data_IF_270221927905
#
_entry.id   IF_270221927905
#
_cell.length_a   1.000
_cell.length_b   1.000
_cell.length_c   1.000
_cell.angle_alpha   90.00
_cell.angle_beta   90.00
_cell.angle_gamma   90.00
#
_symmetry.space_group_name_H-M   'P 1'
#
loop_
_entity.id
_entity.type
_entity.pdbx_description
1 polymer ?
#
# COMPACT_ATOMS: atom_id res chain seq x y z
N UNK A 1 -2.64 8.20 -5.79
CA UNK A 1 -1.60 7.45 -5.69
C UNK A 1 -1.85 6.23 -4.75
N UNK A 2 -2.06 5.19 -5.75
CA UNK A 2 -2.59 3.94 -4.85
C UNK A 2 -0.87 3.08 -4.34
N UNK A 3 -0.61 3.28 -3.23
CA UNK A 3 0.27 2.14 -2.44
C UNK A 3 0.18 0.60 -2.24
N UNK A 4 1.09 -0.27 -2.47
CA UNK A 4 1.06 -1.67 -2.36
C UNK A 4 2.65 -2.56 -1.99
N UNK A 5 2.30 -3.40 -1.30
CA UNK A 5 3.85 -4.11 -1.15
C UNK A 5 3.56 -4.92 -2.29
N UNK A 6 4.63 -5.56 -2.83
CA UNK A 6 4.62 -6.76 -4.04
C UNK A 6 6.11 -7.78 -3.64
N UNK A 7 6.10 -8.47 -4.26
CA UNK A 7 7.01 -9.35 -4.82
C UNK A 7 7.63 -9.54 -5.80
N UNK A 8 9.21 -8.97 -5.96
CA UNK A 8 9.79 -10.09 -7.63
C UNK A 8 10.67 -10.47 -7.06
N UNK A 9 10.53 -11.56 -8.04
CA UNK A 9 12.07 -12.78 -7.61
C UNK A 9 12.46 -13.19 -5.85
N UNK A 10 10.99 -13.19 -4.97
CA UNK A 10 10.93 -14.09 -3.54
C UNK A 10 11.34 -12.32 -2.63
N UNK A 11 11.71 -10.98 -3.40
CA UNK A 11 12.09 -9.96 -2.73
C UNK A 11 10.68 -9.52 -2.18
N UNK A 12 10.20 -8.89 -0.99
CA UNK A 12 9.24 -7.96 -1.27
C UNK A 12 9.53 -6.23 -1.19
N UNK A 13 8.73 -5.36 -1.92
CA UNK A 13 9.26 -4.75 -2.36
C UNK A 13 7.91 -3.34 -2.30
N UNK A 14 7.92 -2.05 -1.86
CA UNK A 14 7.19 -0.93 -1.89
C UNK A 14 6.85 -0.10 -3.15
N UNK A 15 5.56 -1.01 -3.69
CA UNK A 15 5.17 0.18 -4.98
C UNK A 15 3.79 1.08 -4.68
N UNK A 16 3.86 1.65 -5.92
CA UNK A 16 2.64 2.49 -6.47
C UNK A 16 1.93 2.12 -7.89
N UNK A 17 0.82 1.48 -7.35
CA UNK A 17 0.04 1.32 -8.75
C UNK A 17 -0.76 2.66 -9.72
N UNK A 18 -0.10 2.39 -11.02
CA UNK A 18 -0.70 3.12 -11.84
C UNK A 18 -1.29 3.17 -13.25
N UNK A 19 -1.53 3.36 -14.08
CA UNK A 19 -2.32 3.26 -15.47
C UNK A 19 -3.67 1.71 -15.28
N UNK A 20 -4.73 2.23 -14.28
CA UNK A 20 -5.81 1.72 -13.76
C UNK A 20 -5.35 0.06 -13.75
N UNK A 21 -4.46 0.33 -12.69
CA UNK A 21 -3.89 -0.60 -11.89
C UNK A 21 -3.44 -2.16 -12.58
N UNK A 22 -3.02 -1.58 -13.59
CA UNK A 22 -2.27 -2.72 -14.77
C UNK A 22 -0.52 -2.44 -14.21
N UNK A 23 -0.05 -1.53 -13.98
CA UNK A 23 1.48 -1.41 -14.03
C UNK A 23 2.20 -0.79 -12.44
N UNK A 24 2.58 -1.34 -11.69
CA UNK A 24 3.21 -1.08 -10.24
C UNK A 24 4.86 -0.56 -10.69
N UNK A 25 4.95 0.74 -10.09
CA UNK A 25 6.37 1.43 -10.07
C UNK A 25 6.65 0.55 -8.85
N UNK A 26 7.99 0.60 -9.00
CA UNK A 26 9.24 -0.06 -7.98
C UNK A 26 9.90 1.04 -7.21
N UNK A 27 9.12 1.80 -6.38
CA UNK A 27 9.50 2.68 -5.31
C UNK A 27 11.32 3.24 -5.44
N UNK A 28 11.62 2.36 -5.10
CA UNK A 28 13.29 2.18 -4.60
C UNK A 28 13.77 2.05 -5.77
N UNK A 29 13.93 1.34 -6.68
CA UNK A 29 14.06 1.32 -7.70
C UNK A 29 14.51 2.75 -8.95
N UNK A 30 12.50 3.50 -9.01
CA UNK A 30 12.86 4.57 -9.37
C UNK A 30 13.37 5.90 -8.62
N UNK A 31 13.30 5.71 -7.41
CA UNK A 31 14.36 5.94 -6.64
C UNK A 31 15.76 6.50 -6.89
N UNK A 32 16.08 5.47 -6.71
CA UNK A 32 17.91 4.92 -7.27
C UNK A 32 18.27 5.73 -8.16
N UNK A 33 17.03 5.51 -9.30
CA UNK A 33 17.51 6.49 -10.91
C UNK A 33 17.40 7.92 -10.88
N UNK A 34 16.21 8.18 -9.99
CA UNK A 34 16.29 9.92 -9.91
C UNK A 34 17.33 10.01 -9.05
N UNK A 35 17.67 9.80 -8.03
CA UNK A 35 18.72 10.23 -7.25
C UNK A 35 20.07 10.04 -7.65
N UNK A 36 20.68 9.09 -8.37
CA UNK A 36 21.59 9.04 -9.34
C UNK A 36 21.70 10.33 -10.55
N UNK A 37 20.91 10.74 -11.75
CA UNK A 37 20.71 11.81 -12.15
C UNK A 37 20.65 12.88 -11.72
N UNK A 38 20.19 13.31 -10.43
CA UNK A 38 20.18 14.40 -9.56
C UNK A 38 21.56 14.52 -8.52
N UNK A 39 22.03 13.76 -8.53
CA UNK A 39 23.24 13.52 -7.96
C UNK A 39 23.11 13.65 -6.48
N UNK A 40 21.72 13.26 -5.77
CA UNK A 40 21.58 13.15 -4.44
C UNK A 40 21.88 11.77 -3.53
N UNK A 41 22.10 11.71 -2.75
CA UNK A 41 21.77 10.23 -1.64
C UNK A 41 20.15 10.33 -1.91
N UNK A 42 20.16 8.60 -2.04
CA UNK A 42 18.80 8.10 -1.96
C UNK A 42 17.67 8.36 -0.68
N UNK A 43 17.21 7.94 -0.67
CA UNK A 43 15.82 8.05 0.51
C UNK A 43 16.20 6.86 0.77
N UNK A 44 15.99 6.53 2.52
CA UNK A 44 16.57 5.39 3.18
C UNK A 44 14.63 4.83 3.14
N UNK A 45 13.62 5.42 2.94
CA UNK A 45 12.52 4.76 3.67
C UNK A 45 11.38 4.03 2.41
N UNK A 46 11.96 3.37 1.57
CA UNK A 46 11.83 2.41 0.00
C UNK A 46 11.90 1.19 0.90
N UNK A 47 12.67 1.05 2.16
CA UNK A 47 13.29 -0.56 2.36
C UNK A 47 11.74 -1.75 2.28
N UNK A 48 10.97 -1.01 3.29
CA UNK A 48 9.46 -1.53 3.64
C UNK A 48 8.10 -0.52 3.61
N UNK A 49 7.18 -1.14 3.33
CA UNK A 49 5.90 -0.99 3.48
C UNK A 49 5.93 0.39 4.99
N UNK A 50 6.11 -0.22 5.88
CA UNK A 50 6.25 0.20 7.48
C UNK A 50 7.06 1.11 7.87
N UNK A 51 8.74 1.02 7.07
CA UNK A 51 9.39 2.43 6.69
C UNK A 51 8.84 3.80 6.76
N UNK A 52 8.34 3.12 5.39
CA UNK A 52 7.12 3.93 4.07
C UNK A 52 6.18 5.01 4.73
N UNK A 53 5.66 4.23 5.61
CA UNK A 53 4.55 4.73 6.37
C UNK A 53 5.31 5.34 7.37
N UNK A 54 5.88 5.43 8.61
CA UNK A 54 6.64 6.06 9.75
C UNK A 54 7.12 7.19 9.19
N UNK A 55 7.74 7.66 7.96
CA UNK A 55 8.68 8.59 7.50
C UNK A 55 7.25 9.71 7.21
N UNK A 56 6.01 9.21 6.73
CA UNK A 56 4.90 9.82 7.01
C UNK A 56 4.84 10.97 5.62
N UNK A 57 4.69 11.94 6.05
CA UNK A 57 4.42 13.20 4.70
C UNK A 57 5.91 13.62 3.75
N UNK A 58 7.07 12.99 4.62
CA UNK A 58 8.30 13.23 3.82
C UNK A 58 8.18 12.32 2.80
N UNK A 59 8.12 11.14 3.34
CA UNK A 59 7.82 9.78 2.21
C UNK A 59 7.11 9.64 1.07
N UNK A 60 5.60 10.45 1.70
CA UNK A 60 4.35 10.28 0.65
C UNK A 60 5.01 11.73 -0.77
N UNK A 61 5.17 13.16 -0.03
CA UNK A 61 5.92 13.57 -0.84
C UNK A 61 6.63 13.46 -1.67
N UNK A 62 7.93 12.53 -1.55
CA UNK A 62 9.14 12.04 -2.56
C UNK A 62 8.32 11.02 -2.84
N UNK A 63 7.63 10.05 -2.89
CA UNK A 63 6.89 8.80 -3.79
C UNK A 63 6.19 9.73 -4.84
N UNK A 64 5.17 10.79 -4.06
CA UNK A 64 4.69 11.44 -5.19
C UNK A 64 5.23 12.01 -6.62
N UNK A 65 6.42 12.51 -6.34
CA UNK A 65 7.00 13.10 -7.12
C UNK A 65 7.54 12.50 -7.85
N UNK A 66 7.98 10.99 -7.55
CA UNK A 66 8.11 10.25 -8.40
C UNK A 66 7.16 9.62 -9.42
N UNK A 67 5.68 9.58 -8.91
CA UNK A 67 5.02 8.35 -9.35
C UNK A 67 4.46 9.48 -10.60
N UNK A 68 3.85 10.84 -10.11
CA UNK A 68 3.19 11.32 -11.04
C UNK A 68 3.08 11.69 -12.33
N UNK A 69 4.50 11.98 -12.57
CA UNK A 69 5.58 11.90 -14.21
C UNK A 69 5.31 10.90 -14.98
N UNK A 70 5.11 9.71 -14.00
CA UNK A 70 5.06 8.33 -14.75
C UNK A 70 3.85 7.67 -14.99
N UNK A 71 2.91 8.41 -14.23
CA UNK A 71 1.65 8.14 -14.07
C UNK A 71 0.97 8.77 -15.69
N UNK A 72 1.73 9.99 -15.98
CA UNK A 72 1.06 11.25 -17.04
C UNK A 72 1.47 10.59 -18.08
N UNK A 73 2.45 10.01 -18.06
CA UNK A 73 2.78 9.27 -19.24
C UNK A 73 2.60 8.21 -20.20
N UNK A 74 1.88 7.66 -18.71
CA UNK A 74 1.55 6.42 -19.15
C UNK A 74 0.06 6.56 -20.05
N UNK A 75 0.03 5.85 -21.74
CA UNK A 75 -1.20 6.21 -22.64
C UNK A 75 -2.02 4.95 -21.92
N UNK A 76 -3.23 4.21 -22.46
CA UNK A 76 -4.36 3.13 -23.02
C UNK A 76 -3.52 1.93 -22.52
N UNK A 77 -2.42 1.62 -23.60
CA UNK A 77 -1.48 0.53 -23.64
C UNK A 77 -0.41 0.86 -22.74
N UNK A 78 -0.23 0.88 -21.49
CA UNK A 78 0.99 1.03 -20.77
C UNK A 78 2.16 0.15 -20.57
N UNK A 79 3.11 0.29 -21.21
CA UNK A 79 4.63 -0.71 -21.11
C UNK A 79 5.39 -0.44 -20.08
N UNK A 80 5.50 -1.77 -19.34
CA UNK A 80 6.60 -1.55 -18.28
C UNK A 80 8.24 -2.16 -19.04
N UNK A 81 8.67 -1.11 -18.35
CA UNK A 81 10.60 -2.21 -18.49
C UNK A 81 11.23 -2.77 -17.56
N UNK A 82 10.45 -3.65 -17.10
CA UNK A 82 11.05 -4.62 -15.74
C UNK A 82 12.01 -4.39 -14.71
N UNK A 83 12.34 -2.94 -14.76
CA UNK A 83 13.66 -2.55 -13.93
C UNK A 83 12.70 -1.46 -13.02
N UNK A 84 11.92 -0.86 -13.43
CA UNK A 84 11.45 0.49 -12.25
C UNK A 84 9.81 0.01 -12.41
N UNK A 85 9.43 -0.45 -13.35
CA UNK A 85 8.00 -0.55 -13.36
C UNK A 85 7.74 -1.95 -13.95
N UNK A 86 6.54 -2.60 -13.30
CA UNK A 86 6.38 -4.00 -13.85
C UNK A 86 5.04 -4.27 -13.85
N UNK A 87 4.70 -5.22 -14.95
CA UNK A 87 3.25 -5.50 -14.68
C UNK A 87 2.53 -6.09 -14.01
N UNK A 88 1.63 -5.60 -13.59
CA UNK A 88 0.79 -6.41 -12.46
C UNK A 88 0.90 -7.53 -12.30
N UNK A 89 0.06 -8.11 -13.38
CA UNK A 89 0.44 -9.71 -13.74
C UNK A 89 1.17 -10.27 -13.43
N UNK A 90 2.26 -9.79 -14.00
CA UNK A 90 4.08 -10.64 -13.94
C UNK A 90 4.58 -10.35 -12.49
N UNK A 91 3.90 -10.13 -11.34
CA UNK A 91 4.54 -9.92 -9.93
C UNK A 91 3.35 -10.41 -9.45
N UNK A 92 4.16 -10.91 -7.96
CA UNK A 92 3.16 -11.38 -6.27
C UNK A 92 2.54 -10.10 -5.66
N UNK A 93 1.62 -9.74 -5.83
CA UNK A 93 1.31 -8.76 -4.12
C UNK A 93 1.17 -9.71 -3.14
N UNK A 94 1.50 -9.12 -2.36
CA UNK A 94 1.28 -9.28 -0.86
C UNK A 94 0.48 -8.35 -0.62
N UNK A 95 0.28 -8.96 0.92
CA UNK A 95 -0.63 -7.87 2.02
C UNK A 95 0.11 -6.72 2.31
N UNK A 96 -0.66 -5.54 1.96
CA UNK A 96 -0.31 -4.07 1.90
C UNK A 96 0.30 -3.86 2.74
N UNK A 97 0.49 -4.60 3.96
CA UNK A 97 1.46 -4.14 5.51
C UNK A 97 1.16 -5.49 6.24
N UNK A 98 2.48 -6.04 5.56
CA UNK A 98 2.60 -7.91 6.02
C UNK A 98 3.00 -7.86 7.31
N UNK A 99 3.31 -7.04 7.74
CA UNK A 99 3.74 -7.28 9.50
C UNK A 99 3.83 -5.48 10.68
N UNK A 100 2.35 -5.58 10.19
CA UNK A 100 2.14 -4.73 11.31
C UNK A 100 2.59 -4.58 12.75
N UNK A 101 2.51 -3.47 13.46
CA UNK A 101 3.11 -3.78 14.63
C UNK A 101 1.97 -3.99 15.76
N UNK A 102 0.51 -3.75 15.34
CA UNK A 102 -0.99 -3.76 16.46
C UNK A 102 -1.59 -4.00 14.78
N UNK A 103 -2.76 -4.44 15.35
CA UNK A 103 -3.69 -4.65 14.33
C UNK A 103 -5.59 -4.30 15.40
N UNK A 104 -5.89 -3.42 15.48
CA UNK A 104 -7.34 -2.47 16.36
C UNK A 104 -8.36 -2.30 14.89
N UNK A 105 -9.29 -3.75 15.80
CA UNK A 105 -10.32 -3.60 14.79
C UNK A 105 -11.59 -3.30 15.86
N UNK A 106 -12.60 -2.41 15.16
CA UNK A 106 -14.26 -2.03 15.13
C UNK A 106 -15.05 -3.33 14.79
N UNK A 107 -15.73 -3.26 16.11
CA UNK A 107 -16.72 -4.13 16.28
C UNK A 107 -18.32 -3.07 16.15
N UNK A 108 -19.08 -3.77 16.27
CA UNK A 108 -20.89 -2.75 16.15
C UNK A 108 -21.07 -1.55 15.34
N UNK A 109 -19.34 -1.17 14.49
CA UNK A 109 -19.44 -0.01 13.70
C UNK A 109 -20.88 0.04 12.42
N UNK A 110 -21.49 -1.22 11.99
CA UNK A 110 -22.50 -1.08 11.09
C UNK A 110 -23.91 -1.51 11.85
N UNK A 111 -24.77 -0.66 12.04
CA UNK A 111 -26.23 -0.98 12.80
C UNK A 111 -27.10 -1.62 11.79
N UNK A 112 -26.85 -1.78 10.84
CA UNK A 112 -28.17 -2.91 9.50
C UNK A 112 -27.09 -4.31 10.26
N UNK A 113 -25.91 -4.56 10.10
CA UNK A 113 -24.88 -5.75 10.39
C UNK A 113 -25.74 -6.24 12.52
N UNK A 114 -26.42 -5.60 12.69
CA UNK A 114 -26.21 -5.99 13.85
C UNK A 114 -27.94 -5.83 14.29
N UNK A 115 -28.57 -5.36 13.42
CA UNK A 115 -30.16 -5.54 13.30
C UNK A 115 -30.59 -6.78 12.59
N UNK A 116 -29.54 -7.53 11.50
CA UNK A 116 -29.48 -8.69 10.70
C UNK A 116 -29.42 -9.88 12.24
N UNK A 117 -28.19 -9.64 12.93
CA UNK A 117 -28.48 -10.44 14.22
C UNK A 117 -29.07 -10.71 15.11
N UNK A 118 -30.51 -9.70 15.03
CA UNK A 118 -31.65 -9.88 15.48
C UNK A 118 -31.03 -8.82 17.00
N UNK A 119 -29.96 -8.07 16.74
CA UNK A 119 -30.06 -7.06 18.21
C UNK A 119 -30.82 -5.57 18.14
N UNK A 120 -30.93 -4.90 18.43
CA UNK A 120 -31.28 -3.35 18.81
C UNK A 120 -30.03 -2.79 18.81
N UNK A 121 -29.95 -1.75 18.02
CA UNK A 121 -28.82 -0.54 18.82
C UNK A 121 -30.07 0.75 19.02
N UNK A 122 -29.41 1.39 19.89
CA UNK A 122 -29.60 3.23 20.14
C UNK A 122 -29.06 3.64 18.88
N UNK A 123 -29.22 4.61 18.28
CA UNK A 123 -28.91 5.46 17.73
C UNK A 123 -27.53 5.64 17.25
N UNK A 124 -27.10 5.61 15.82
CA UNK A 124 -25.12 4.69 15.93
C UNK A 124 -24.27 6.21 16.46
N UNK A 125 -24.62 7.51 16.31
CA UNK A 125 -24.39 8.48 16.62
C UNK A 125 -23.83 8.63 18.65
N UNK A 126 -24.31 7.55 19.34
CA UNK A 126 -24.24 7.80 20.81
C UNK A 126 -23.07 6.62 21.17
N UNK A 127 -23.02 5.77 20.57
CA UNK A 127 -21.87 4.66 20.86
C UNK A 127 -20.66 4.69 20.63
N UNK A 128 -19.76 4.43 21.77
CA UNK A 128 -18.03 4.66 21.99
C UNK A 128 -17.81 3.58 21.03
N UNK A 129 -16.71 3.94 19.66
CA UNK A 129 -16.51 2.78 19.11
C UNK A 129 -15.51 1.79 20.10
N UNK A 130 -16.37 0.23 19.96
CA UNK A 130 -16.17 -1.07 20.65
C UNK A 130 -14.79 -1.76 19.84
N UNK A 131 -13.66 -1.88 20.12
CA UNK A 131 -12.22 -1.81 19.70
C UNK A 131 -11.73 -2.88 20.64
N UNK A 132 -11.47 -3.93 19.24
CA UNK A 132 -10.75 -5.39 19.89
C UNK A 132 -9.29 -5.65 19.07
N UNK A 133 -8.67 -6.30 19.44
CA UNK A 133 -6.96 -6.70 18.87
C UNK A 133 -7.01 -8.16 18.14
N UNK A 134 -6.41 -8.02 16.82
CA UNK A 134 -6.33 -9.39 16.41
C UNK A 134 -4.71 -9.62 16.38
N UNK A 135 -3.90 -10.72 16.61
CA UNK A 135 -2.46 -10.95 15.97
C UNK A 135 -2.14 -10.05 14.95
N UNK A 136 -1.52 -9.71 14.88
CA UNK A 136 -1.16 -9.17 13.67
C UNK A 136 -0.38 -10.00 12.72
N UNK A 137 0.51 -11.19 13.47
CA UNK A 137 1.51 -12.05 12.43
C UNK A 137 0.20 -13.34 11.87
N UNK A 138 -0.83 -13.25 12.43
CA UNK A 138 -1.88 -14.32 11.78
C UNK A 138 -3.05 -13.88 10.88
N UNK A 139 -3.13 -12.74 11.08
CA UNK A 139 -4.18 -11.82 10.37
C UNK A 139 -4.50 -11.79 9.07
N UNK A 140 -3.23 -10.71 9.08
CA UNK A 140 -3.11 -9.75 7.51
C UNK A 140 -2.77 -10.90 6.18
N UNK A 141 -3.40 -10.74 5.20
CA UNK A 141 -2.79 -11.75 4.12
C UNK A 141 -2.73 -11.26 2.97
N UNK A 142 -2.42 -11.26 1.63
CA UNK A 142 -2.48 -11.25 0.51
C UNK A 142 -3.23 -11.39 -0.20
N UNK A 143 -3.85 -10.71 -1.31
CA UNK A 143 -4.91 -11.46 -2.28
C UNK A 143 -4.02 -12.47 -3.05
N UNK A 144 -4.51 -13.87 -3.16
CA UNK A 144 -4.55 -15.29 -3.79
C UNK A 144 -3.23 -16.04 -2.64
N UNK A 145 -3.32 -15.64 -1.42
CA UNK A 145 -2.41 -16.19 -0.39
C UNK A 145 -3.33 -16.83 0.65
#
# INVERSE_FOLDING_TARGET
>A
MKLSTFAIKGEERVGAVIARDKVMIDLAAVEKTAARREKRKVNDFYGSMLEFLQAGNKAMTAAKKLVTPLAEKMGDEPKADGKTTHLVTKIKLRAPVPNPAKLFCLAGNYQDHIEEGGGRMAAQDKETPRVFMKPPTTTVIGPDD
#
